data_IF_039784600684
#
_entry.id   IF_039784600684
#
_cell.length_a   1.000
_cell.length_b   1.000
_cell.length_c   1.000
_cell.angle_alpha   90.00
_cell.angle_beta   90.00
_cell.angle_gamma   90.00
#
_symmetry.space_group_name_H-M   'P 1'
#
loop_
_entity.id
_entity.type
_entity.pdbx_description
1 polymer ?
#
# COMPACT_ATOMS: atom_id res chain seq x y z
N UNK A 1 9.11 -15.00 -7.70
CA UNK A 1 10.37 -14.91 -9.03
C UNK A 1 10.02 -15.56 -10.36
N UNK A 2 8.43 -16.14 -10.77
CA UNK A 2 7.77 -16.09 -11.78
C UNK A 2 8.16 -15.10 -12.82
N UNK A 3 7.62 -13.21 -12.60
CA UNK A 3 7.77 -12.35 -13.35
C UNK A 3 8.52 -11.64 -12.88
N UNK A 4 9.79 -11.62 -12.32
CA UNK A 4 10.83 -11.08 -11.94
C UNK A 4 11.72 -11.14 -13.18
N UNK A 5 12.17 -10.27 -13.77
CA UNK A 5 13.48 -10.54 -14.98
C UNK A 5 15.09 -10.45 -14.09
N UNK A 6 14.90 -9.77 -13.34
CA UNK A 6 16.17 -9.73 -12.13
C UNK A 6 16.16 -10.90 -10.96
N UNK A 7 15.01 -12.03 -11.08
CA UNK A 7 14.76 -12.89 -10.51
C UNK A 7 15.92 -13.88 -9.55
N UNK A 8 16.85 -12.97 -8.75
CA UNK A 8 17.46 -13.92 -7.98
C UNK A 8 16.96 -14.42 -6.92
N UNK A 9 17.19 -15.70 -6.20
CA UNK A 9 16.78 -16.73 -4.83
C UNK A 9 17.18 -15.37 -3.76
N UNK A 10 18.76 -15.24 -3.61
CA UNK A 10 19.20 -14.70 -2.54
C UNK A 10 18.44 -13.22 -1.76
N UNK A 11 18.42 -12.47 -3.16
CA UNK A 11 18.28 -11.17 -3.16
C UNK A 11 16.83 -11.33 -2.60
N UNK A 12 16.17 -12.03 -3.49
CA UNK A 12 14.63 -12.14 -3.28
C UNK A 12 13.96 -12.46 -1.48
N UNK A 13 14.62 -13.96 -1.25
CA UNK A 13 14.69 -14.22 -0.11
C UNK A 13 15.19 -13.31 1.29
N UNK A 14 16.28 -12.40 1.26
CA UNK A 14 17.05 -11.38 1.80
C UNK A 14 15.85 -10.25 2.00
N UNK A 15 15.13 -9.67 0.86
CA UNK A 15 14.63 -8.81 0.65
C UNK A 15 12.88 -8.88 1.92
N UNK A 16 12.68 -10.37 1.17
CA UNK A 16 11.50 -11.10 1.63
C UNK A 16 12.04 -11.01 3.68
N UNK A 17 12.40 -11.38 3.43
CA UNK A 17 12.92 -11.60 5.71
C UNK A 17 13.15 -9.96 6.07
N UNK A 18 13.62 -9.00 5.24
CA UNK A 18 13.87 -7.71 5.38
C UNK A 18 12.38 -6.68 5.94
N UNK A 19 11.23 -7.08 5.16
CA UNK A 19 10.23 -6.68 4.90
C UNK A 19 9.14 -7.38 5.91
N UNK A 20 9.46 -8.39 6.33
CA UNK A 20 8.60 -9.49 7.27
C UNK A 20 9.24 -9.08 8.74
N UNK A 21 10.30 -8.46 8.85
CA UNK A 21 11.12 -8.00 10.19
C UNK A 21 11.93 -9.26 10.56
N UNK A 22 11.99 -10.20 9.72
CA UNK A 22 13.31 -11.16 10.62
C UNK A 22 14.28 -10.97 9.72
N UNK A 23 15.32 -11.72 10.10
CA UNK A 23 16.85 -11.37 9.79
C UNK A 23 17.52 -10.67 10.93
N UNK A 24 18.63 -10.44 10.57
CA UNK A 24 19.71 -9.18 11.60
C UNK A 24 19.65 -7.96 11.22
N UNK A 25 18.97 -7.62 9.98
CA UNK A 25 18.84 -6.07 9.59
C UNK A 25 17.10 -5.63 9.81
N UNK A 26 16.37 -6.65 9.92
CA UNK A 26 15.02 -6.21 9.99
C UNK A 26 14.15 -5.06 9.58
N UNK A 27 13.99 -4.65 9.15
CA UNK A 27 12.47 -3.37 9.74
C UNK A 27 12.10 -3.74 10.84
N UNK A 28 11.93 -2.49 11.25
CA UNK A 28 10.85 -3.08 12.49
C UNK A 28 9.56 -2.94 12.26
N UNK A 29 9.08 -4.37 12.71
CA UNK A 29 8.03 -4.48 12.43
C UNK A 29 6.63 -3.58 13.13
N UNK A 30 6.99 -2.82 14.11
CA UNK A 30 5.60 -1.68 14.73
C UNK A 30 5.43 -0.81 13.53
N UNK A 31 6.55 -0.82 12.65
CA UNK A 31 6.12 0.72 11.53
C UNK A 31 5.18 -0.05 10.54
N UNK A 32 3.76 0.00 10.46
CA UNK A 32 2.97 0.35 9.15
C UNK A 32 2.72 1.25 8.80
N UNK A 33 3.54 1.40 7.81
CA UNK A 33 3.55 2.49 6.42
C UNK A 33 1.94 2.41 6.03
N UNK A 34 1.20 4.21 5.89
CA UNK A 34 -0.05 4.48 5.37
C UNK A 34 0.63 4.16 3.54
N UNK A 35 0.14 3.41 3.02
CA UNK A 35 0.26 3.25 1.17
C UNK A 35 0.23 4.68 0.60
N UNK A 36 -0.85 5.41 1.23
CA UNK A 36 -1.48 6.80 0.53
C UNK A 36 -0.28 7.88 0.91
N UNK A 37 -0.08 7.78 1.69
CA UNK A 37 1.26 8.91 2.63
C UNK A 37 2.59 8.35 1.42
N UNK A 38 3.16 7.23 1.37
CA UNK A 38 3.77 6.69 0.67
C UNK A 38 3.83 7.10 -0.38
N UNK A 39 2.85 6.98 -1.02
CA UNK A 39 2.33 7.18 -2.87
C UNK A 39 2.70 8.88 -2.98
N UNK A 40 2.34 9.68 -1.74
CA UNK A 40 2.82 11.01 -2.01
C UNK A 40 4.09 11.53 -1.71
N UNK A 41 4.64 10.55 -0.44
CA UNK A 41 6.04 10.82 -0.68
C UNK A 41 6.98 10.55 -2.29
N UNK A 42 6.48 9.81 -3.03
CA UNK A 42 7.38 8.80 -3.41
C UNK A 42 6.84 9.00 -5.18
N UNK A 43 5.68 9.82 -5.63
CA UNK A 43 5.03 9.79 -6.77
C UNK A 43 4.17 11.34 -6.38
N UNK A 44 4.83 12.48 -6.30
CA UNK A 44 4.17 13.29 -5.52
C UNK A 44 2.84 13.99 -6.40
N UNK A 45 3.12 13.60 -8.21
CA UNK A 45 2.01 13.84 -8.73
C UNK A 45 1.36 12.96 -9.44
N UNK A 46 1.15 11.44 -8.81
CA UNK A 46 0.88 10.42 -9.25
C UNK A 46 1.36 10.03 -10.90
N UNK A 47 2.58 10.45 -11.45
CA UNK A 47 2.39 9.89 -12.73
C UNK A 47 2.62 8.84 -12.41
N UNK A 48 3.51 7.60 -12.17
CA UNK A 48 3.60 6.71 -12.18
C UNK A 48 2.03 5.76 -12.36
N UNK A 49 1.42 6.61 -11.45
CA UNK A 49 -0.19 5.90 -10.88
C UNK A 49 -0.61 5.78 -12.30
N UNK A 50 -1.02 7.65 -13.10
CA UNK A 50 -1.62 7.59 -14.58
C UNK A 50 -1.02 6.19 -15.85
N UNK A 51 0.32 6.69 -15.44
CA UNK A 51 0.77 5.46 -16.38
C UNK A 51 0.61 4.10 -16.00
N UNK A 52 0.18 3.31 -15.12
CA UNK A 52 -0.37 1.98 -15.02
C UNK A 52 -1.55 1.60 -14.69
N UNK A 53 -2.12 2.80 -14.26
CA UNK A 53 -3.53 2.88 -13.73
C UNK A 53 -4.51 3.98 -14.70
N UNK A 54 -4.71 3.60 -15.71
CA UNK A 54 -4.75 4.60 -17.16
C UNK A 54 -6.50 5.10 -16.76
N UNK A 55 -7.00 4.27 -16.25
CA UNK A 55 -8.46 4.58 -15.83
C UNK A 55 -8.62 6.10 -14.86
N UNK A 56 -7.54 5.95 -14.09
CA UNK A 56 -6.97 6.90 -13.09
C UNK A 56 -6.28 8.38 -13.91
N UNK A 57 -5.70 7.88 -15.07
CA UNK A 57 -5.27 9.00 -15.34
C UNK A 57 -5.44 10.17 -15.98
N UNK A 58 -6.36 10.89 -15.76
CA UNK A 58 -7.38 11.98 -15.72
C UNK A 58 -7.71 12.71 -14.22
N UNK A 59 -7.44 12.23 -13.50
CA UNK A 59 -7.89 12.69 -12.47
C UNK A 59 -6.52 13.74 -11.92
N UNK A 60 -7.11 14.51 -11.04
CA UNK A 60 -6.17 15.64 -10.99
C UNK A 60 -5.47 15.10 -9.42
N UNK A 61 -4.04 15.77 -9.35
CA UNK A 61 -3.29 15.36 -8.18
C UNK A 61 -4.09 15.19 -7.08
N UNK A 62 -4.95 15.88 -6.53
CA UNK A 62 -5.34 15.97 -5.09
C UNK A 62 -6.34 14.63 -4.63
N UNK A 63 -6.78 13.68 -6.01
CA UNK A 63 -7.66 12.43 -5.93
C UNK A 63 -6.57 11.18 -6.29
N UNK A 64 -5.64 11.46 -7.16
CA UNK A 64 -4.60 10.41 -7.79
C UNK A 64 -4.26 9.37 -6.66
N UNK A 65 -4.09 9.66 -5.43
CA UNK A 65 -3.25 8.69 -4.08
C UNK A 65 -4.85 8.39 -3.66
N UNK A 66 -5.93 9.03 -4.05
CA UNK A 66 -7.18 8.62 -2.69
C UNK A 66 -8.36 8.68 -3.82
N UNK A 67 -8.11 7.99 -4.61
CA UNK A 67 -9.96 8.17 -5.52
C UNK A 67 -10.89 8.11 -4.70
N UNK A 68 -10.94 7.16 -3.81
CA UNK A 68 -12.08 6.86 -2.78
C UNK A 68 -12.65 7.43 -2.20
N UNK A 69 -12.07 9.04 -2.14
CA UNK A 69 -12.43 10.18 -0.55
C UNK A 69 -12.88 11.16 -1.73
N UNK A 70 -13.34 11.05 -3.17
CA UNK A 70 -14.34 11.62 -3.58
C UNK A 70 -15.51 11.21 -3.53
N UNK A 71 -16.34 12.35 -3.60
CA UNK A 71 -17.51 13.04 -3.44
C UNK A 71 -18.08 12.31 -5.04
N UNK A 72 -19.29 11.77 -4.48
CA UNK A 72 -20.23 11.12 -5.84
C UNK A 72 -20.80 12.49 -6.78
N UNK A 73 -20.52 13.51 -6.70
CA UNK A 73 -20.45 14.92 -7.50
C UNK A 73 -19.26 14.69 -8.03
N UNK A 74 -18.14 14.53 -7.80
CA UNK A 74 -16.85 14.47 -8.07
C UNK A 74 -16.58 13.41 -8.90
N UNK A 75 -17.14 11.80 -8.49
CA UNK A 75 -17.03 11.04 -9.20
C UNK A 75 -17.67 11.16 -10.70
N UNK A 76 -18.67 11.46 -10.80
CA UNK A 76 -19.70 11.99 -11.78
C UNK A 76 -18.60 13.07 -12.75
N UNK A 77 -18.45 13.83 -12.21
CA UNK A 77 -17.59 15.61 -12.86
C UNK A 77 -16.65 14.79 -13.11
N UNK A 78 -15.32 13.84 -13.22
CA UNK A 78 -14.43 13.64 -13.52
C UNK A 78 -14.77 11.71 -14.46
N UNK A 79 -16.10 11.76 -14.19
CA UNK A 79 -16.19 11.00 -15.39
C UNK A 79 -15.78 8.90 -14.34
N UNK A 80 -15.49 8.80 -13.47
CA UNK A 80 -15.47 7.39 -12.73
C UNK A 80 -16.18 7.40 -11.84
N UNK A 81 -16.50 6.26 -11.47
CA UNK A 81 -17.22 5.73 -10.46
C UNK A 81 -16.38 4.89 -9.13
N UNK A 82 -16.22 4.73 -8.05
CA UNK A 82 -15.49 3.92 -7.54
C UNK A 82 -16.25 3.13 -6.68
N UNK A 83 -16.01 1.66 -7.18
CA UNK A 83 -16.86 0.33 -7.40
C UNK A 83 -17.01 -0.20 -8.39
N UNK A 84 -17.22 0.57 -9.30
CA UNK A 84 -17.42 0.61 -10.82
C UNK A 84 -16.18 0.45 -11.86
N UNK A 85 -15.39 1.30 -11.86
CA UNK A 85 -14.31 1.54 -12.60
C UNK A 85 -13.27 1.35 -12.02
N UNK A 86 -13.04 1.70 -10.60
CA UNK A 86 -11.59 1.43 -10.11
C UNK A 86 -12.60 0.92 -8.38
N UNK A 87 -11.60 -0.26 -8.11
CA UNK A 87 -12.33 -1.01 -6.71
C UNK A 87 -12.12 0.22 -5.25
N UNK A 88 -13.02 0.32 -4.35
CA UNK A 88 -12.82 0.92 -3.15
C UNK A 88 -11.91 0.34 -2.25
N UNK A 89 -11.22 0.89 -0.91
CA UNK A 89 -9.89 0.24 -0.60
C UNK A 89 -10.82 -1.20 0.29
N UNK A 90 -9.67 -2.61 0.05
CA UNK A 90 -10.64 -3.56 0.37
C UNK A 90 -10.19 -4.12 2.24
N UNK A 91 -9.97 -2.70 2.54
CA UNK A 91 -9.79 -2.62 4.00
C UNK A 91 -9.29 -0.94 4.58
N UNK A 92 -9.64 -0.91 5.62
CA UNK A 92 -9.35 0.63 6.17
C UNK A 92 -8.17 0.18 6.91
N UNK A 93 -6.73 1.27 6.95
CA UNK A 93 -5.82 1.16 6.98
C UNK A 93 -5.38 0.85 8.70
N UNK A 94 -6.42 2.25 9.31
CA UNK A 94 -5.98 2.25 10.51
C UNK A 94 -6.59 1.18 11.41
N UNK A 95 -7.41 0.22 10.74
CA UNK A 95 -8.05 -1.57 11.37
C UNK A 95 -7.05 -1.98 11.37
N UNK A 96 -6.52 -2.49 10.37
CA UNK A 96 -5.79 -3.26 9.76
C UNK A 96 -4.14 -2.69 10.80
N UNK A 97 -3.71 -1.69 10.90
CA UNK A 97 -2.51 -1.34 11.36
C UNK A 97 -2.92 -1.81 13.16
N UNK A 98 -3.87 -1.14 13.51
CA UNK A 98 -3.65 -1.48 14.92
C UNK A 98 -3.94 -3.28 15.30
N UNK A 99 -4.91 -3.52 14.07
CA UNK A 99 -4.35 -5.79 13.93
C UNK A 99 -3.12 -6.25 14.20
N UNK A 100 -2.58 -5.30 13.19
CA UNK A 100 -0.95 -5.96 12.93
C UNK A 100 -0.15 -5.85 14.41
N UNK A 101 -0.79 -4.88 15.16
CA UNK A 101 0.41 -4.37 16.04
C UNK A 101 -0.06 -4.93 17.14
N UNK A 102 -1.29 -5.45 17.70
CA UNK A 102 -1.92 -5.96 18.63
C UNK A 102 -1.12 -7.43 18.19
N UNK A 103 -1.37 -8.49 17.04
CA UNK A 103 -0.69 -9.67 16.73
C UNK A 103 0.80 -9.77 16.53
N UNK A 104 1.47 -8.70 16.75
CA UNK A 104 2.58 -8.55 16.38
C UNK A 104 3.04 -8.69 18.53
N UNK A 105 2.33 -7.65 19.46
CA UNK A 105 2.69 -7.53 20.85
C UNK A 105 2.19 -8.82 21.52
N UNK A 106 1.37 -9.71 21.28
CA UNK A 106 1.05 -10.86 21.35
C UNK A 106 2.02 -11.97 21.17
N UNK A 107 2.56 -11.95 19.78
CA UNK A 107 3.86 -12.80 19.16
C UNK A 107 4.82 -12.83 20.11
N UNK A 108 5.27 -11.67 20.64
CA UNK A 108 6.39 -11.36 21.25
C UNK A 108 6.15 -11.76 22.71
N UNK A 109 4.97 -11.91 23.57
CA UNK A 109 4.92 -12.32 24.40
C UNK A 109 4.63 -13.40 25.15
N UNK A 110 4.43 -14.25 23.51
CA UNK A 110 4.53 -15.52 23.58
C UNK A 110 5.93 -16.17 23.60
N UNK A 111 6.86 -15.55 22.71
CA UNK A 111 8.21 -15.64 22.93
C UNK A 111 9.01 -15.51 24.02
N UNK A 112 8.70 -14.76 24.93
CA UNK A 112 9.25 -13.74 26.37
C UNK A 112 8.51 -15.13 27.25
N UNK A 113 7.62 -15.55 27.30
CA UNK A 113 7.22 -16.94 28.06
C UNK A 113 8.20 -18.12 28.19
#
# INVERSE_FOLDING_TARGET
MQHLLDGDVANNVGGWQWTAGTGTDAAPYFRVFNPIAQSEKFDAHGNYIRRWLPELAHLPDRFIHAPFRMSAAEQRHFGIVIGRDYPPPIVDHDVQRERALRMYAAAKQERDK
#
